data_IF_114335253114
#
_entry.id   IF_114335253114
#
_cell.length_a   1.000
_cell.length_b   1.000
_cell.length_c   1.000
_cell.angle_alpha   90.00
_cell.angle_beta   90.00
_cell.angle_gamma   90.00
#
_symmetry.space_group_name_H-M   'P 1'
#
loop_
_entity.id
_entity.type
_entity.pdbx_description
1 polymer ?
#
# COMPACT_ATOMS: atom_id res chain seq x y z
N UNK A 1 5.37 -8.74 -0.19
CA UNK A 1 4.06 -9.21 -1.03
C UNK A 1 4.90 -9.69 -2.16
N UNK A 2 4.62 -10.95 -2.59
CA UNK A 2 5.32 -11.31 -4.12
C UNK A 2 7.02 -11.62 -4.02
N UNK A 3 7.46 -10.89 -3.51
CA UNK A 3 8.52 -11.10 -3.96
C UNK A 3 9.66 -12.03 -3.77
N UNK A 4 9.17 -13.57 -3.17
CA UNK A 4 9.64 -15.25 -3.65
C UNK A 4 8.93 -15.41 -5.02
N UNK A 5 7.96 -15.21 -5.18
CA UNK A 5 7.23 -15.61 -6.71
C UNK A 5 7.61 -14.69 -7.42
N UNK A 6 7.72 -13.36 -7.55
CA UNK A 6 8.88 -12.75 -8.47
C UNK A 6 10.16 -13.40 -8.68
N UNK A 7 10.89 -13.32 -7.68
CA UNK A 7 12.02 -13.95 -8.32
C UNK A 7 12.01 -15.37 -8.96
N UNK A 8 11.42 -16.51 -8.49
CA UNK A 8 10.93 -17.41 -9.74
C UNK A 8 10.74 -17.31 -10.66
N UNK A 9 9.54 -16.31 -11.16
CA UNK A 9 9.04 -16.13 -12.60
C UNK A 9 10.53 -15.70 -13.31
N UNK A 10 11.42 -14.52 -12.64
CA UNK A 10 12.33 -13.66 -13.80
C UNK A 10 13.20 -14.58 -13.63
N UNK A 11 13.95 -16.18 -13.01
CA UNK A 11 14.66 -16.77 -13.01
C UNK A 11 14.04 -18.38 -13.91
N UNK A 12 13.01 -17.84 -14.11
CA UNK A 12 12.13 -18.89 -15.03
C UNK A 12 12.82 -18.32 -16.56
N UNK A 13 12.04 -17.20 -16.71
CA UNK A 13 12.05 -16.28 -17.89
C UNK A 13 13.60 -16.02 -18.45
N UNK A 14 14.39 -15.73 -17.64
CA UNK A 14 15.68 -15.55 -17.68
C UNK A 14 16.89 -16.56 -18.25
N UNK A 15 16.09 -17.91 -18.02
CA UNK A 15 16.30 -19.08 -18.58
C UNK A 15 16.45 -19.34 -20.19
N UNK A 16 15.63 -17.98 -20.62
CA UNK A 16 15.66 -18.33 -22.21
C UNK A 16 16.23 -17.92 -22.76
N UNK A 17 16.91 -18.40 -23.44
CA UNK A 17 17.95 -18.55 -24.65
C UNK A 17 17.85 -18.04 -26.21
N UNK A 18 18.51 -17.40 -27.04
CA UNK A 18 18.07 -17.49 -28.47
C UNK A 18 17.02 -16.33 -28.85
N UNK A 19 16.92 -16.45 -30.17
CA UNK A 19 15.85 -15.44 -30.86
C UNK A 19 14.45 -16.08 -31.37
N UNK A 20 14.23 -17.07 -31.08
CA UNK A 20 12.93 -17.68 -31.31
C UNK A 20 12.14 -19.04 -30.17
N UNK A 21 11.11 -19.02 -29.85
CA UNK A 21 10.88 -20.14 -28.83
C UNK A 21 10.31 -21.05 -29.73
N UNK A 22 10.75 -22.13 -28.83
CA UNK A 22 10.42 -23.68 -29.29
C UNK A 22 9.55 -24.12 -28.65
N UNK A 23 8.59 -25.17 -29.09
CA UNK A 23 7.56 -25.73 -28.98
C UNK A 23 8.08 -26.44 -27.12
N UNK A 24 8.74 -26.82 -27.13
CA UNK A 24 9.78 -27.81 -25.82
C UNK A 24 9.75 -26.29 -24.93
N UNK A 25 10.26 -25.31 -25.49
CA UNK A 25 10.33 -24.42 -24.68
C UNK A 25 9.46 -23.46 -24.03
N UNK A 26 8.01 -23.37 -24.43
CA UNK A 26 6.64 -22.78 -24.31
C UNK A 26 6.46 -23.64 -23.22
N UNK A 27 6.17 -24.99 -23.70
CA UNK A 27 5.47 -25.96 -23.06
C UNK A 27 6.58 -26.01 -21.52
N UNK A 28 7.59 -25.56 -21.47
CA UNK A 28 8.78 -25.91 -20.27
C UNK A 28 8.41 -24.86 -19.30
N UNK A 29 8.44 -23.70 -20.04
CA UNK A 29 7.78 -22.38 -19.48
C UNK A 29 6.57 -22.00 -18.72
N UNK A 30 5.70 -22.79 -19.06
CA UNK A 30 4.40 -22.48 -18.58
C UNK A 30 3.73 -23.61 -17.71
N UNK A 31 4.64 -24.70 -17.96
CA UNK A 31 4.53 -25.68 -16.50
C UNK A 31 5.12 -24.69 -15.32
N UNK A 32 6.57 -24.61 -15.63
CA UNK A 32 7.19 -23.54 -14.35
C UNK A 32 6.42 -22.12 -13.65
N UNK A 33 5.82 -21.58 -14.74
CA UNK A 33 4.89 -20.05 -14.43
C UNK A 33 3.59 -21.07 -13.76
N UNK A 34 3.26 -22.08 -14.21
CA UNK A 34 1.59 -22.34 -13.30
C UNK A 34 1.90 -22.87 -11.97
N UNK A 35 3.49 -23.67 -11.44
CA UNK A 35 3.64 -24.08 -10.82
C UNK A 35 4.01 -23.04 -9.70
N UNK A 36 4.49 -22.05 -10.02
CA UNK A 36 4.91 -20.59 -9.10
C UNK A 36 3.93 -19.76 -8.77
N UNK A 37 2.65 -19.72 -9.55
CA UNK A 37 1.67 -19.00 -9.57
C UNK A 37 0.63 -20.03 -8.41
N UNK A 38 0.64 -21.18 -8.79
CA UNK A 38 -0.22 -22.45 -7.31
C UNK A 38 0.52 -22.21 -6.29
N UNK A 39 2.01 -21.99 -6.24
CA UNK A 39 2.81 -22.04 -4.95
C UNK A 39 1.96 -20.67 -4.53
N UNK A 40 2.03 -19.95 -5.32
CA UNK A 40 2.04 -18.56 -4.84
C UNK A 40 0.19 -18.58 -4.17
N UNK A 41 -0.74 -19.51 -4.25
CA UNK A 41 -1.72 -19.41 -3.80
C UNK A 41 -3.09 -18.54 -4.83
N UNK A 42 -2.44 -18.73 -5.95
CA UNK A 42 -3.57 -18.14 -7.16
C UNK A 42 -4.12 -19.23 -7.25
N UNK A 43 -5.61 -18.70 -7.66
CA UNK A 43 -6.63 -19.79 -7.73
C UNK A 43 -6.08 -20.71 -9.43
N UNK A 44 -6.65 -22.09 -9.25
CA UNK A 44 -5.86 -22.76 -10.29
C UNK A 44 -6.95 -22.36 -11.83
N UNK A 45 -7.84 -22.14 -11.26
CA UNK A 45 -8.82 -21.68 -13.05
C UNK A 45 -8.02 -20.50 -13.58
N UNK A 46 -7.62 -19.71 -12.55
CA UNK A 46 -7.00 -18.16 -13.37
C UNK A 46 -5.34 -18.63 -13.85
N UNK A 47 -5.12 -19.51 -12.72
CA UNK A 47 -3.52 -19.94 -13.62
C UNK A 47 -4.02 -20.90 -14.43
N UNK A 48 -4.97 -21.16 -14.67
CA UNK A 48 -5.04 -22.36 -16.29
C UNK A 48 -5.07 -21.61 -17.53
N UNK A 49 -6.50 -20.72 -17.12
CA UNK A 49 -6.30 -19.71 -18.24
C UNK A 49 -5.22 -18.82 -18.61
N UNK A 50 -4.66 -18.09 -17.83
CA UNK A 50 -3.25 -17.64 -18.16
C UNK A 50 -2.47 -18.39 -18.89
N UNK A 51 -2.05 -19.55 -18.48
CA UNK A 51 -1.25 -20.13 -19.17
C UNK A 51 -1.78 -20.96 -20.59
N UNK A 52 -2.81 -20.60 -20.92
CA UNK A 52 -3.75 -21.31 -22.22
C UNK A 52 -3.44 -19.88 -22.98
N UNK A 53 -3.84 -19.08 -22.22
CA UNK A 53 -3.49 -17.57 -22.96
C UNK A 53 -2.00 -17.44 -23.40
N UNK A 54 -1.26 -16.95 -22.59
CA UNK A 54 -0.01 -17.09 -22.83
C UNK A 54 1.21 -18.18 -24.13
N UNK A 55 0.70 -19.38 -23.85
CA UNK A 55 0.79 -20.41 -24.53
C UNK A 55 0.57 -19.92 -26.22
N UNK A 56 -0.95 -19.74 -26.37
CA UNK A 56 -1.56 -19.18 -27.41
C UNK A 56 -0.65 -17.82 -27.91
N UNK A 57 -0.67 -17.20 -27.13
CA UNK A 57 0.56 -15.71 -27.73
C UNK A 57 1.27 -15.61 -27.84
N UNK A 58 2.32 -16.87 -27.60
CA UNK A 58 3.34 -17.31 -27.77
C UNK A 58 3.85 -17.71 -28.88
N UNK A 59 2.85 -18.28 -29.11
CA UNK A 59 3.34 -19.62 -30.76
C UNK A 59 2.37 -18.69 -32.48
N UNK A 60 1.73 -17.80 -31.78
CA UNK A 60 1.29 -16.56 -32.43
C UNK A 60 2.97 -15.45 -32.69
N UNK A 61 3.52 -15.37 -32.04
CA UNK A 61 4.25 -14.39 -32.55
C UNK A 61 5.93 -15.34 -33.52
N UNK A 62 5.24 -14.50 -34.82
CA UNK A 62 6.10 -14.57 -35.99
C UNK A 62 7.58 -14.08 -35.98
N UNK A 63 7.71 -13.14 -35.21
CA UNK A 63 9.05 -12.20 -34.70
C UNK A 63 10.36 -12.87 -34.89
N UNK A 64 11.38 -12.68 -35.91
CA UNK A 64 12.80 -12.62 -35.61
C UNK A 64 13.68 -11.83 -34.79
N UNK A 65 14.21 -12.38 -34.32
CA UNK A 65 15.23 -11.63 -33.08
C UNK A 65 14.17 -11.10 -32.36
N UNK A 66 13.63 -11.85 -31.41
CA UNK A 66 13.48 -11.50 -29.99
C UNK A 66 13.92 -11.36 -28.42
N UNK A 67 13.76 -10.54 -27.78
CA UNK A 67 14.02 -10.91 -26.53
C UNK A 67 12.72 -11.44 -25.82
N UNK A 68 12.93 -13.21 -25.67
CA UNK A 68 12.28 -14.00 -25.36
C UNK A 68 11.25 -13.58 -23.82
N UNK A 69 12.58 -13.14 -22.89
CA UNK A 69 11.99 -12.45 -21.73
C UNK A 69 11.48 -11.25 -21.54
N UNK A 70 11.92 -10.21 -22.29
CA UNK A 70 10.97 -9.44 -22.44
C UNK A 70 9.47 -9.37 -23.26
N UNK A 71 9.33 -10.37 -23.97
CA UNK A 71 8.03 -10.48 -24.37
C UNK A 71 7.32 -11.19 -23.72
N UNK A 72 7.63 -11.98 -23.11
CA UNK A 72 7.03 -13.26 -21.77
C UNK A 72 6.61 -12.27 -20.72
N UNK A 73 7.49 -11.26 -20.12
CA UNK A 73 7.18 -10.25 -18.76
C UNK A 73 6.10 -9.23 -19.90
N UNK A 74 6.12 -8.88 -21.07
CA UNK A 74 5.30 -7.69 -21.09
C UNK A 74 3.57 -8.85 -21.41
N UNK A 75 3.52 -10.08 -22.08
CA UNK A 75 2.55 -10.57 -21.88
C UNK A 75 1.42 -10.67 -20.32
N UNK A 76 2.59 -11.51 -19.72
CA UNK A 76 2.58 -11.66 -18.03
C UNK A 76 1.96 -10.26 -17.65
N UNK A 77 2.45 -9.29 -17.77
CA UNK A 77 2.09 -7.54 -17.60
C UNK A 77 0.67 -7.41 -17.61
N UNK A 78 0.68 -7.34 -19.55
CA UNK A 78 -1.02 -7.06 -19.55
C UNK A 78 -2.27 -8.19 -19.39
N UNK A 79 -1.68 -9.36 -18.82
CA UNK A 79 -2.62 -10.14 -18.52
C UNK A 79 -3.34 -9.85 -16.84
N UNK A 80 -1.94 -9.33 -15.90
CA UNK A 80 -2.44 -8.85 -14.94
C UNK A 80 -3.17 -7.44 -14.92
N UNK A 81 -2.75 -6.70 -15.42
CA UNK A 81 -3.25 -5.13 -16.03
C UNK A 81 -4.67 -5.39 -16.59
N UNK A 82 -5.42 -6.72 -17.11
CA UNK A 82 -6.38 -6.58 -17.55
C UNK A 82 -7.32 -7.01 -16.33
N UNK A 83 -6.88 -8.17 -15.78
CA UNK A 83 -7.41 -8.70 -14.64
C UNK A 83 -7.93 -8.05 -13.31
N UNK A 84 -6.70 -6.49 -13.47
CA UNK A 84 -7.57 -5.21 -12.63
C UNK A 84 -7.73 -4.44 -13.21
N UNK A 85 -8.52 -4.40 -14.01
CA UNK A 85 -8.99 -3.37 -14.88
C UNK A 85 -10.33 -2.63 -14.29
N UNK A 86 -10.95 -3.13 -13.07
CA UNK A 86 -11.94 -2.50 -12.68
C UNK A 86 -11.25 -1.73 -11.20
N UNK A 87 -9.95 -1.87 -11.08
CA UNK A 87 -8.78 -0.86 -9.51
C UNK A 87 -9.81 0.37 -9.91
N UNK A 88 -10.28 1.25 -8.74
CA UNK A 88 -10.49 2.41 -8.76
C UNK A 88 -9.50 3.30 -7.93
N UNK A 89 -8.67 3.74 -8.92
CA UNK A 89 -6.98 4.40 -8.11
C UNK A 89 -7.29 5.50 -7.23
N UNK A 90 -9.01 6.55 -6.96
CA UNK A 90 -9.09 7.15 -5.81
C UNK A 90 -9.72 6.49 -4.85
N UNK A 91 -10.06 5.51 -4.82
CA UNK A 91 -10.81 4.42 -3.60
C UNK A 91 -12.28 5.11 -3.61
N UNK A 92 -12.71 4.87 -2.75
CA UNK A 92 -14.15 4.77 -2.42
C UNK A 92 -14.50 6.20 -2.85
N UNK A 93 -15.67 6.58 -3.58
CA UNK A 93 -16.08 7.78 -3.94
C UNK A 93 -17.07 8.29 -3.46
N UNK A 94 -16.67 9.86 -2.42
CA UNK A 94 -17.13 10.58 -1.80
C UNK A 94 -18.46 11.33 -2.20
N UNK A 95 -19.85 11.12 -1.82
CA UNK A 95 -20.65 12.00 -2.49
C UNK A 95 -20.31 13.42 -2.16
N UNK A 96 -20.28 14.41 -3.21
CA UNK A 96 -20.28 15.72 -3.16
C UNK A 96 -21.08 16.77 -2.03
N UNK A 97 -22.61 16.33 -1.96
CA UNK A 97 -24.16 16.42 -1.24
C UNK A 97 -24.39 15.62 -0.40
N UNK A 98 -24.38 15.28 0.88
CA UNK A 98 -25.42 14.43 1.43
C UNK A 98 -23.99 13.77 2.23
N UNK A 99 -24.33 12.50 3.44
CA UNK A 99 -23.42 11.46 3.53
C UNK A 99 -23.21 10.16 2.50
N UNK A 100 -22.22 10.10 3.16
CA UNK A 100 -21.66 8.56 2.25
C UNK A 100 -21.69 7.86 3.62
N UNK A 101 -22.59 6.32 3.66
CA UNK A 101 -22.20 5.27 4.54
C UNK A 101 -21.64 4.13 3.67
N UNK A 102 -20.69 3.56 4.77
CA UNK A 102 -20.15 2.74 4.30
C UNK A 102 -19.89 2.04 5.50
N UNK A 103 -20.60 0.30 5.16
CA UNK A 103 -20.40 -0.56 5.95
C UNK A 103 -19.30 -1.16 5.99
N UNK A 104 -18.50 -1.68 6.85
CA UNK A 104 -17.99 -2.32 6.77
C UNK A 104 -17.65 -4.32 7.78
N UNK A 105 -17.80 -5.01 6.55
CA UNK A 105 -18.03 -6.61 7.10
C UNK A 105 -16.70 -7.44 6.59
N UNK A 106 -16.82 -8.41 7.39
CA UNK A 106 -15.99 -9.35 7.60
C UNK A 106 -15.51 -10.74 8.31
N UNK A 107 -15.22 -11.75 8.24
CA UNK A 107 -15.00 -12.47 9.57
C UNK A 107 -14.40 -12.09 10.48
N UNK A 108 -14.39 -12.60 11.76
CA UNK A 108 -13.80 -12.24 13.00
C UNK A 108 -11.65 -12.29 12.67
N UNK A 109 -11.23 -11.19 13.37
CA UNK A 109 -10.20 -11.54 13.48
C UNK A 109 -9.22 -10.82 11.39
N UNK A 110 -9.91 -10.40 10.93
CA UNK A 110 -9.47 -10.13 9.78
C UNK A 110 -8.79 -8.53 9.95
N UNK A 111 -9.00 -7.60 10.82
CA UNK A 111 -8.79 -6.51 11.36
C UNK A 111 -9.93 -4.83 10.61
N UNK A 112 -10.65 -5.68 10.35
CA UNK A 112 -12.05 -4.69 9.98
C UNK A 112 -12.17 -3.52 11.18
N UNK A 113 -11.94 -3.47 12.34
CA UNK A 113 -11.59 -2.17 13.59
C UNK A 113 -10.06 -1.59 13.41
N UNK A 114 -9.36 -2.26 13.07
CA UNK A 114 -7.97 -1.47 12.39
C UNK A 114 -8.15 -0.68 11.03
N UNK A 115 -8.64 -1.12 10.29
CA UNK A 115 -8.67 -0.87 9.29
C UNK A 115 -9.70 0.48 9.23
N UNK A 116 -10.67 0.55 9.81
CA UNK A 116 -11.84 1.68 9.56
C UNK A 116 -11.25 2.91 9.79
N UNK A 117 -10.79 3.21 11.06
CA UNK A 117 -9.44 4.55 10.98
C UNK A 117 -8.62 4.76 10.16
N UNK A 118 -8.02 4.00 9.81
CA UNK A 118 -6.89 3.92 8.22
C UNK A 118 -7.62 4.54 7.43
N UNK A 119 -9.08 3.80 6.64
CA UNK A 119 -9.34 4.59 5.48
C UNK A 119 -9.76 5.76 5.93
N UNK A 120 -10.76 6.29 7.21
CA UNK A 120 -11.13 7.11 7.96
C UNK A 120 -10.10 8.81 7.75
N UNK A 121 -8.87 7.91 8.77
CA UNK A 121 -7.79 8.98 8.37
C UNK A 121 -7.31 9.69 6.65
N UNK A 122 -7.18 8.13 6.42
CA UNK A 122 -6.96 8.65 4.61
C UNK A 122 -7.73 9.52 3.89
N UNK A 123 -9.51 9.57 3.98
CA UNK A 123 -10.18 10.35 3.12
C UNK A 123 -10.10 11.56 4.12
N UNK A 124 -9.72 11.60 5.72
CA UNK A 124 -9.70 13.22 6.29
C UNK A 124 -9.02 13.77 5.51
N UNK A 125 -7.60 13.29 5.05
CA UNK A 125 -6.04 13.79 4.67
C UNK A 125 -6.62 14.28 3.43
N UNK A 126 -6.76 13.39 2.54
CA UNK A 126 -7.04 14.01 0.94
C UNK A 126 -8.03 15.15 0.73
N UNK A 127 -9.24 14.60 1.31
CA UNK A 127 -10.55 15.12 1.05
C UNK A 127 -11.12 16.09 2.17
N UNK A 128 -10.29 16.49 3.12
CA UNK A 128 -10.63 17.33 4.24
C UNK A 128 -12.26 17.15 4.69
N UNK A 129 -13.11 15.42 4.87
CA UNK A 129 -13.75 15.25 5.14
C UNK A 129 -14.41 15.32 7.01
N UNK A 130 -15.51 15.91 7.26
CA UNK A 130 -16.11 15.20 8.54
C UNK A 130 -16.46 13.53 8.59
N UNK A 131 -15.80 13.03 9.69
CA UNK A 131 -15.80 11.39 9.35
C UNK A 131 -16.50 11.51 11.13
N UNK A 132 -17.14 10.59 10.99
CA UNK A 132 -17.76 9.54 12.17
C UNK A 132 -17.87 8.11 12.02
N UNK A 133 -17.58 7.55 13.31
CA UNK A 133 -17.29 5.81 13.25
C UNK A 133 -18.23 5.46 14.19
N UNK A 134 -19.00 4.71 13.50
CA UNK A 134 -20.32 3.69 15.15
C UNK A 134 -19.77 2.39 14.59
N UNK A 135 -20.08 1.63 15.86
CA UNK A 135 -20.00 0.01 15.55
C UNK A 135 -21.00 -0.68 16.02
N UNK A 136 -21.62 -1.39 15.32
CA UNK A 136 -22.84 -2.38 15.55
C UNK A 136 -22.11 -3.69 16.23
N UNK A 137 -21.07 -3.91 16.00
CA UNK A 137 -20.51 -5.58 16.89
C UNK A 137 -20.90 -5.09 18.72
N UNK A 138 -22.09 -5.49 19.03
CA UNK A 138 -22.72 -5.71 20.65
C UNK A 138 -22.15 -6.90 20.96
N UNK A 139 -21.50 -7.85 20.17
CA UNK A 139 -21.12 -9.07 20.40
C UNK A 139 -19.57 -8.90 21.71
N UNK A 140 -19.16 -8.07 20.95
CA UNK A 140 -17.62 -7.95 21.35
C UNK A 140 -17.41 -6.21 22.18
N UNK A 141 -17.59 -6.26 23.13
CA UNK A 141 -17.26 -4.68 23.54
C UNK A 141 -16.04 -4.04 23.68
N UNK A 142 -15.03 -5.10 23.85
CA UNK A 142 -13.96 -5.18 23.97
C UNK A 142 -13.47 -4.15 22.56
N UNK A 143 -14.53 -4.96 21.12
CA UNK A 143 -13.91 -4.07 19.71
C UNK A 143 -14.49 -2.88 19.79
N UNK A 144 -15.51 -2.89 19.91
CA UNK A 144 -16.45 -1.43 20.35
C UNK A 144 -15.54 -0.06 20.76
N UNK A 145 -14.80 -0.38 22.16
CA UNK A 145 -13.58 0.21 22.79
C UNK A 145 -12.60 0.42 22.26
N UNK A 146 -12.22 -1.02 21.43
CA UNK A 146 -10.75 -0.39 20.67
C UNK A 146 -11.13 0.38 19.61
N UNK A 147 -12.20 0.39 19.34
CA UNK A 147 -12.90 1.41 17.57
C UNK A 147 -12.41 2.81 18.43
N UNK A 148 -13.28 2.71 19.24
CA UNK A 148 -13.38 4.27 20.06
C UNK A 148 -12.19 4.98 20.63
N UNK A 149 -11.09 4.01 21.50
CA UNK A 149 -9.53 4.56 21.56
C UNK A 149 -9.11 4.77 20.28
N UNK A 150 -9.31 4.13 18.80
CA UNK A 150 -8.53 4.53 17.69
C UNK A 150 -8.69 5.64 17.23
N UNK A 151 -10.22 5.95 17.06
CA UNK A 151 -11.18 6.83 16.57
C UNK A 151 -10.40 8.11 17.38
N UNK A 152 -10.46 8.58 18.55
CA UNK A 152 -10.22 9.19 19.40
C UNK A 152 -8.77 9.58 19.44
N UNK A 153 -7.42 8.67 19.18
CA UNK A 153 -6.47 9.46 19.30
C UNK A 153 -5.86 9.70 17.58
N UNK A 154 -6.73 9.70 16.81
CA UNK A 154 -6.96 10.46 15.27
C UNK A 154 -7.73 11.57 14.87
N UNK A 155 -8.23 11.98 15.74
CA UNK A 155 -9.53 12.82 15.83
C UNK A 155 -10.37 12.47 14.64
N UNK A 156 -10.77 11.23 15.23
CA UNK A 156 -11.97 10.93 14.22
C UNK A 156 -13.24 11.02 15.03
N UNK A 157 -14.48 11.13 14.82
CA UNK A 157 -15.29 11.32 15.73
C UNK A 157 -16.45 10.04 15.81
N UNK A 158 -16.14 9.33 16.89
CA UNK A 158 -17.27 8.28 17.54
C UNK A 158 -18.71 8.46 18.38
N UNK A 159 -19.29 7.55 17.28
CA UNK A 159 -20.52 7.42 18.05
C UNK A 159 -20.93 6.29 18.69
N UNK A 160 -21.03 6.40 20.16
CA UNK A 160 -21.11 5.73 21.22
C UNK A 160 -22.38 5.08 21.64
N UNK A 161 -22.82 3.73 21.25
CA UNK A 161 -24.08 3.12 21.02
C UNK A 161 -24.28 2.09 22.11
N UNK A 162 -23.49 1.75 22.69
CA UNK A 162 -23.00 0.63 23.79
C UNK A 162 -24.53 0.53 24.64
N UNK A 163 -24.90 1.86 25.83
CA UNK A 163 -26.06 2.00 26.73
C UNK A 163 -27.09 1.70 26.15
N UNK A 164 -27.46 1.98 25.27
CA UNK A 164 -28.78 1.86 24.66
C UNK A 164 -29.23 0.65 23.47
N UNK A 165 -28.59 -0.22 23.86
CA UNK A 165 -29.11 -1.13 22.39
C UNK A 165 -29.12 -0.93 21.23
N UNK A 166 -29.12 -1.97 20.25
CA UNK A 166 -29.08 -1.61 18.58
C UNK A 166 -30.41 -1.02 18.23
N UNK A 167 -31.60 -0.76 18.77
CA UNK A 167 -32.63 -0.07 18.38
C UNK A 167 -32.77 1.77 18.63
N UNK A 168 -32.32 2.01 19.75
CA UNK A 168 -31.72 3.33 19.73
C UNK A 168 -30.61 3.71 19.12
N UNK A 169 -29.52 2.89 18.72
CA UNK A 169 -28.21 3.32 18.08
C UNK A 169 -28.54 3.39 16.66
N UNK A 170 -29.70 2.43 15.63
CA UNK A 170 -30.12 3.02 14.64
C UNK A 170 -30.71 4.17 14.81
N UNK A 171 -31.54 4.59 15.98
CA UNK A 171 -32.51 5.74 15.43
C UNK A 171 -31.54 6.49 15.92
N UNK A 172 -30.12 7.09 16.82
CA UNK A 172 -29.29 7.88 16.37
C UNK A 172 -28.10 8.00 14.90
N UNK A 173 -28.28 7.01 14.42
CA UNK A 173 -27.64 6.93 13.20
C UNK A 173 -28.44 7.39 12.10
N UNK A 174 -29.45 7.33 12.25
CA UNK A 174 -30.79 7.77 11.41
C UNK A 174 -31.08 9.44 11.52
N UNK A 175 -30.96 9.83 12.52
CA UNK A 175 -30.70 11.57 12.83
C UNK A 175 -29.25 12.10 12.63
N UNK A 176 -28.09 11.38 12.59
CA UNK A 176 -26.91 11.78 12.20
C UNK A 176 -27.07 12.03 10.20
N UNK A 177 -27.90 11.13 9.63
CA UNK A 177 -27.96 10.29 8.13
C UNK A 177 -28.88 11.84 7.69
N UNK A 178 -30.05 11.79 8.92
CA UNK A 178 -31.22 12.74 8.09
C UNK A 178 -30.77 14.28 8.43
N UNK A 179 -29.86 14.91 9.25
CA UNK A 179 -29.10 16.08 9.93
C UNK A 179 -28.05 16.56 9.25
N UNK A 180 -27.51 15.65 8.40
CA UNK A 180 -25.91 15.74 7.45
C UNK A 180 -25.43 16.15 8.33
N UNK A 181 -24.81 15.70 9.22
CA UNK A 181 -24.21 16.30 11.05
C UNK A 181 -22.47 16.17 10.48
N UNK A 182 -22.06 14.90 9.52
CA UNK A 182 -20.85 14.34 9.27
C UNK A 182 -21.08 13.99 7.73
N UNK A 183 -19.06 14.24 6.92
CA UNK A 183 -19.60 13.96 5.18
C UNK A 183 -20.16 12.27 5.12
N UNK A 184 -18.74 12.02 5.56
CA UNK A 184 -18.22 10.32 6.05
C UNK A 184 -19.33 9.55 7.18
N UNK A 185 -20.18 8.60 7.12
CA UNK A 185 -20.25 7.58 8.45
C UNK A 185 -19.71 6.17 8.35
N UNK A 186 -18.68 5.86 8.64
CA UNK A 186 -18.45 4.62 8.82
C UNK A 186 -19.18 3.95 9.89
N UNK A 187 -19.80 1.98 9.59
CA UNK A 187 -20.48 1.43 10.45
C UNK A 187 -19.81 0.22 10.61
N UNK A 188 -19.02 0.10 11.26
CA UNK A 188 -18.49 -1.39 11.80
C UNK A 188 -19.53 -2.57 12.03
N UNK A 189 -19.70 -3.72 11.34
CA UNK A 189 -20.41 -4.83 11.60
C UNK A 189 -19.37 -5.76 12.73
N UNK A 190 -20.20 -6.10 13.14
CA UNK A 190 -19.91 -7.85 14.03
C UNK A 190 -18.87 -8.34 13.07
N UNK A 191 -17.73 -9.27 13.36
CA UNK A 191 -17.61 -10.05 12.46
C UNK A 191 -18.31 -11.39 12.68
N UNK A 192 -19.07 -12.04 11.98
CA UNK A 192 -19.42 -13.12 11.65
C UNK A 192 -19.03 -14.52 10.56
N UNK A 193 -18.58 -15.76 10.33
CA UNK A 193 -19.05 -16.45 9.43
C UNK A 193 -20.02 -16.20 8.50
N UNK A 194 -20.03 -16.28 7.00
CA UNK A 194 -21.09 -16.40 6.18
C UNK A 194 -22.23 -17.57 6.73
N UNK A 195 -22.01 -18.56 7.41
CA UNK A 195 -23.05 -19.96 8.45
C UNK A 195 -23.66 -19.65 8.93
N UNK A 196 -23.05 -18.39 9.98
CA UNK A 196 -23.59 -17.57 11.33
C UNK A 196 -24.88 -17.05 10.58
N UNK A 197 -25.92 -17.51 10.97
CA UNK A 197 -27.62 -17.11 10.64
C UNK A 197 -28.01 -16.06 11.77
N UNK A 198 -27.67 -16.33 13.00
CA UNK A 198 -28.09 -15.40 14.20
C UNK A 198 -27.18 -14.21 14.04
N UNK A 199 -25.94 -14.07 13.46
CA UNK A 199 -25.31 -13.30 13.63
C UNK A 199 -25.36 -11.95 12.46
N UNK A 200 -26.41 -12.84 11.02
CA UNK A 200 -26.32 -12.45 9.75
C UNK A 200 -28.05 -11.60 10.02
N UNK A 201 -28.80 -12.79 10.85
CA UNK A 201 -30.25 -11.40 11.63
C UNK A 201 -29.60 -10.10 12.09
N UNK A 202 -28.77 -10.31 13.16
CA UNK A 202 -28.41 -8.73 13.61
C UNK A 202 -27.92 -7.67 12.01
N UNK A 203 -27.07 -7.86 11.45
CA UNK A 203 -26.77 -7.41 10.01
C UNK A 203 -28.12 -6.90 9.41
N UNK A 204 -29.02 -8.06 9.25
CA UNK A 204 -30.41 -7.72 8.42
C UNK A 204 -30.81 -6.55 9.53
N UNK A 205 -31.20 -6.54 10.43
CA UNK A 205 -31.99 -5.65 11.14
C UNK A 205 -31.29 -4.62 11.35
N UNK A 206 -29.91 -4.54 11.35
CA UNK A 206 -29.52 -3.07 11.13
C UNK A 206 -29.97 -2.33 9.37
N UNK A 207 -29.34 -2.85 8.61
CA UNK A 207 -29.80 -2.85 6.94
C UNK A 207 -31.11 -2.53 6.61
N UNK A 208 -31.96 -2.58 6.92
CA UNK A 208 -33.38 -2.76 7.18
C UNK A 208 -33.59 -1.58 7.10
N UNK A 209 -32.56 -0.67 8.26
CA UNK A 209 -33.16 0.58 8.65
C UNK A 209 -32.22 1.36 8.47
N UNK A 210 -31.18 1.01 8.08
CA UNK A 210 -29.62 2.18 7.34
C UNK A 210 -29.84 1.73 6.06
N UNK A 211 -29.62 2.29 5.02
CA UNK A 211 -28.84 2.36 3.66
C UNK A 211 -27.50 2.49 3.62
N UNK A 212 -26.66 1.49 3.27
CA UNK A 212 -25.12 1.65 3.10
C UNK A 212 -24.74 2.26 1.51
N UNK A 213 -24.24 3.60 1.32
CA UNK A 213 -24.04 3.63 0.02
C UNK A 213 -22.84 2.60 -0.85
N UNK A 214 -22.04 2.39 0.06
CA UNK A 214 -20.95 1.14 -0.01
C UNK A 214 -20.82 0.09 1.40
N UNK A 215 -20.49 -1.38 0.54
CA UNK A 215 -20.64 -2.31 1.71
C UNK A 215 -19.42 -2.80 1.67
N UNK A 216 -18.11 -2.90 2.31
CA UNK A 216 -16.51 -3.35 2.54
C UNK A 216 -16.28 -4.66 2.95
N UNK A 217 -16.21 -5.59 1.98
CA UNK A 217 -15.65 -6.45 3.09
C UNK A 217 -14.16 -6.63 2.92
N UNK A 218 -13.45 -7.02 4.02
CA UNK A 218 -12.31 -6.55 4.64
C UNK A 218 -12.30 -8.29 4.77
N UNK A 219 -10.69 -8.51 3.75
CA UNK A 219 -9.85 -9.70 3.67
C UNK A 219 -8.95 -9.83 4.12
N UNK A 220 -8.90 -10.81 4.82
CA UNK A 220 -7.02 -10.91 5.57
C UNK A 220 -6.21 -11.69 4.17
N UNK A 221 -5.30 -10.88 3.88
CA UNK A 221 -4.23 -11.41 2.80
C UNK A 221 -3.71 -13.04 2.76
N UNK A 222 -3.73 -13.56 4.30
CA UNK A 222 -3.46 -14.40 4.62
C UNK A 222 -4.25 -16.02 4.17
N UNK A 223 -5.48 -15.61 3.68
CA UNK A 223 -6.37 -16.74 3.19
C UNK A 223 -6.16 -16.98 1.96
N UNK A 224 -5.54 -16.58 1.24
CA UNK A 224 -5.13 -17.67 -0.39
C UNK A 224 -6.31 -17.33 -0.64
N UNK A 225 -6.86 -18.82 -1.65
CA UNK A 225 -7.30 -19.15 -2.28
C UNK A 225 -9.13 -19.42 -1.37
N UNK A 226 -8.97 -19.72 -0.19
CA UNK A 226 -9.95 -19.64 0.72
C UNK A 226 -11.08 -18.46 0.65
N UNK A 227 -10.54 -16.96 0.29
CA UNK A 227 -11.09 -15.95 -0.20
C UNK A 227 -12.19 -16.34 -1.04
N UNK A 228 -12.09 -16.94 -2.38
CA UNK A 228 -13.61 -17.42 -3.32
C UNK A 228 -14.30 -17.60 -2.71
N UNK A 229 -14.56 -18.70 -1.63
CA UNK A 229 -15.60 -19.37 -0.80
C UNK A 229 -16.23 -17.90 -0.07
N UNK A 230 -15.65 -17.63 0.86
CA UNK A 230 -15.58 -16.26 1.63
C UNK A 230 -16.63 -15.19 1.31
N UNK A 231 -16.25 -15.04 0.01
CA UNK A 231 -16.49 -13.83 -0.67
C UNK A 231 -18.19 -14.34 -1.41
N UNK A 232 -18.33 -15.74 -2.35
CA UNK A 232 -19.38 -15.99 -2.11
C UNK A 232 -20.76 -15.98 -1.14
N UNK A 233 -20.28 -16.43 0.00
CA UNK A 233 -21.19 -16.81 1.34
C UNK A 233 -21.04 -15.48 1.35
N UNK A 234 -20.16 -14.14 1.73
CA UNK A 234 -20.85 -13.06 2.14
C UNK A 234 -21.55 -12.30 1.11
N UNK A 235 -21.55 -12.33 0.26
CA UNK A 235 -22.60 -12.36 -1.57
C UNK A 235 -23.73 -12.30 -1.33
N UNK A 236 -24.41 -13.55 -0.32
CA UNK A 236 -25.73 -14.20 -0.20
C UNK A 236 -26.26 -13.54 0.98
N UNK A 237 -25.46 -12.54 1.70
CA UNK A 237 -26.11 -11.91 2.99
C UNK A 237 -25.99 -10.43 2.60
N UNK A 238 -24.90 -10.13 2.46
CA UNK A 238 -25.13 -8.22 1.58
C UNK A 238 -24.38 -8.85 0.58
N UNK A 239 -25.24 -7.71 -0.32
CA UNK A 239 -24.43 -7.51 -2.01
C UNK A 239 -22.66 -6.35 -1.83
N UNK A 240 -22.16 -6.70 -1.52
CA UNK A 240 -20.74 -6.54 -1.54
C UNK A 240 -20.46 -5.53 -2.41
N UNK A 241 -20.14 -4.18 -2.67
CA UNK A 241 -19.48 -3.48 -3.15
C UNK A 241 -18.20 -3.03 -3.82
N UNK A 242 -17.58 -3.72 -2.75
CA UNK A 242 -15.53 -3.57 -2.72
C UNK A 242 -15.00 -4.19 -1.65
N UNK A 243 -13.70 -4.44 -1.88
CA UNK A 243 -13.06 -5.05 -0.80
C UNK A 243 -12.12 -3.93 -0.11
N UNK A 244 -11.09 -4.30 0.94
CA UNK A 244 -10.26 -4.08 1.20
C UNK A 244 -9.35 -4.71 2.06
N UNK A 245 -7.95 -4.86 1.18
CA UNK A 245 -7.04 -6.41 1.75
C UNK A 245 -6.28 -5.88 3.21
N UNK A 246 -6.46 -6.68 4.40
CA UNK A 246 -5.86 -6.39 5.40
C UNK A 246 -4.54 -7.19 5.62
N UNK A 247 -3.40 -7.11 6.67
CA UNK A 247 -2.22 -7.93 7.24
C UNK A 247 -1.69 -8.30 5.60
N UNK A 248 -1.53 -7.69 4.90
CA UNK A 248 -0.47 -7.43 3.67
C UNK A 248 0.73 -7.96 3.93
N UNK A 249 1.38 -7.23 4.86
CA UNK A 249 2.99 -7.02 5.39
C UNK A 249 3.12 -8.54 5.99
N UNK A 250 2.52 -9.60 6.27
CA UNK A 250 2.27 -10.85 6.49
C UNK A 250 2.24 -11.57 5.47
N UNK A 251 1.45 -11.86 4.25
CA UNK A 251 1.88 -12.47 3.25
C UNK A 251 2.51 -12.14 1.95
N UNK A 252 3.54 -13.16 1.82
CA UNK A 252 4.48 -12.89 0.88
C UNK A 252 4.10 -13.66 -0.48
N UNK A 253 2.94 -14.01 -0.32
CA UNK A 253 2.60 -14.84 -1.73
C UNK A 253 1.46 -14.02 -2.58
N UNK A 254 1.14 -13.23 -2.17
CA UNK A 254 0.05 -11.95 -2.94
C UNK A 254 -1.27 -13.08 -3.33
N UNK A 255 -1.53 -14.05 -3.42
CA UNK A 255 -2.59 -14.78 -4.04
C UNK A 255 -4.04 -14.37 -4.16
N UNK A 256 -4.18 -13.71 -2.64
CA UNK A 256 -5.56 -13.28 -2.49
C UNK A 256 -6.12 -11.86 -3.51
N UNK A 257 -5.24 -11.56 -4.05
CA UNK A 257 -5.47 -10.57 -4.91
C UNK A 257 -6.18 -10.77 -6.11
N UNK A 258 -5.79 -11.91 -6.53
CA UNK A 258 -6.17 -13.07 -7.65
C UNK A 258 -7.24 -13.93 -7.65
N UNK A 259 -7.69 -14.25 -6.05
CA UNK A 259 -8.87 -14.70 -5.59
C UNK A 259 -10.07 -14.02 -5.34
N UNK A 260 -9.26 -12.49 -4.85
CA UNK A 260 -10.65 -11.66 -5.23
C UNK A 260 -11.24 -11.85 -6.68
N UNK A 261 -10.33 -11.11 -8.11
CA UNK A 261 -10.14 -10.93 -8.27
C UNK A 261 -10.95 -12.43 -10.12
N UNK A 262 -11.03 -13.50 -9.16
CA UNK A 262 -11.93 -14.85 -10.00
C UNK A 262 -13.22 -14.98 -9.35
N UNK A 263 -13.16 -14.35 -7.90
CA UNK A 263 -14.69 -14.39 -7.10
C UNK A 263 -15.57 -13.05 -7.79
N UNK A 264 -15.10 -12.07 -8.02
CA UNK A 264 -16.21 -10.84 -8.06
C UNK A 264 -15.12 -9.94 -9.10
N UNK A 265 -16.04 -8.86 -9.67
CA UNK A 265 -16.05 -7.93 -10.76
C UNK A 265 -15.92 -7.04 -9.78
N UNK A 266 -16.11 -6.90 -8.53
CA UNK A 266 -16.25 -5.47 -7.93
C UNK A 266 -14.79 -5.20 -8.02
N UNK A 267 -14.63 -3.84 -7.25
CA UNK A 267 -13.22 -3.14 -6.96
C UNK A 267 -12.40 -3.37 -5.93
N UNK A 268 -11.01 -4.15 -5.75
CA UNK A 268 -10.60 -3.46 -4.32
C UNK A 268 -10.26 -1.84 -4.39
N UNK A 269 -10.70 -1.43 -3.16
CA UNK A 269 -10.32 0.04 -2.42
C UNK A 269 -8.95 0.05 -1.84
N UNK A 270 -9.04 -0.89 -0.89
CA UNK A 270 -7.51 -0.19 -0.14
C UNK A 270 -6.90 -1.58 0.25
N UNK A 271 -5.81 -1.82 0.45
CA UNK A 271 -4.47 -2.31 1.46
C UNK A 271 -3.98 -1.54 2.49
N UNK A 272 -4.07 -2.56 3.11
CA UNK A 272 -3.36 -1.80 4.79
C UNK A 272 -2.11 -3.19 5.27
N UNK A 273 -1.23 -2.40 5.02
CA UNK A 273 0.64 -2.68 5.22
C UNK A 273 1.22 -3.10 6.33
N UNK A 274 0.52 -2.99 7.65
CA UNK A 274 0.98 -3.02 9.00
C UNK A 274 0.12 -2.35 9.68
N UNK A 275 0.55 -1.70 11.28
CA UNK A 275 -0.17 -1.61 12.34
C UNK A 275 -0.35 -0.19 12.45
N UNK A 276 0.42 0.80 12.08
CA UNK A 276 0.25 2.26 12.29
C UNK A 276 -0.93 2.91 11.45
N UNK A 277 -1.69 3.81 11.72
CA UNK A 277 -2.65 4.64 10.75
C UNK A 277 -2.68 4.86 9.93
N UNK A 278 -1.08 5.52 9.14
CA UNK A 278 -0.88 5.65 7.99
C UNK A 278 -0.60 4.60 7.30
N UNK A 279 -0.54 3.03 7.76
CA UNK A 279 0.10 2.06 6.67
C UNK A 279 -1.01 1.42 5.89
N UNK A 280 -1.63 2.31 5.31
CA UNK A 280 -3.00 1.65 4.60
C UNK A 280 -2.62 2.85 2.72
N UNK A 281 -2.64 2.07 1.93
CA UNK A 281 -2.85 2.77 0.34
C UNK A 281 -4.42 2.52 0.11
N UNK A 282 -4.39 2.99 -1.08
CA UNK A 282 -5.52 2.71 -2.35
C UNK A 282 -4.53 1.77 -3.29
N UNK A 283 -5.15 0.84 -3.46
CA UNK A 283 -5.37 -0.66 -4.37
C UNK A 283 -4.94 0.25 -6.04
N UNK A 284 -4.03 -0.27 -6.45
CA UNK A 284 -3.62 0.16 -7.80
C UNK A 284 -3.59 -0.65 -8.60
N UNK A 285 -3.61 -1.15 -9.97
CA UNK A 285 -2.72 -2.79 -10.42
C UNK A 285 -1.63 -2.46 -10.60
N UNK A 286 -0.56 -1.19 -10.68
CA UNK A 286 0.48 -1.40 -10.65
C UNK A 286 1.38 -1.88 -9.69
N UNK A 287 0.58 -1.62 -8.22
CA UNK A 287 0.97 -2.87 -6.83
C UNK A 287 0.79 -4.35 -7.20
N UNK A 288 0.42 -4.76 -8.23
CA UNK A 288 0.71 -6.12 -8.23
C UNK A 288 1.45 -6.42 -9.32
N UNK A 289 1.61 -5.76 -10.09
CA UNK A 289 2.27 -5.65 -11.70
C UNK A 289 3.62 -5.64 -10.97
N UNK A 290 3.76 -4.18 -10.56
CA UNK A 290 5.44 -3.80 -10.25
C UNK A 290 5.98 -4.92 -9.22
N UNK A 291 5.10 -5.42 -8.02
CA UNK A 291 5.19 -6.45 -7.03
C UNK A 291 5.52 -7.48 -7.66
N UNK A 292 5.03 -8.11 -9.07
CA UNK A 292 5.35 -9.26 -10.03
C UNK A 292 6.80 -8.93 -10.95
N UNK A 293 6.97 -8.21 -11.28
CA UNK A 293 8.29 -7.57 -12.30
C UNK A 293 9.26 -6.61 -11.84
N UNK A 294 8.88 -5.95 -11.01
CA UNK A 294 10.23 -4.77 -10.75
C UNK A 294 10.99 -5.34 -9.73
N UNK A 295 12.15 -5.29 -9.63
CA UNK A 295 13.08 -5.67 -8.72
C UNK A 295 13.05 -4.90 -7.40
N UNK A 296 12.45 -5.03 -6.24
CA UNK A 296 12.63 -5.04 -5.17
C UNK A 296 11.01 -5.18 -4.59
N UNK A 297 10.41 -6.14 -4.48
CA UNK A 297 9.07 -5.51 -3.36
C UNK A 297 8.75 -4.36 -2.47
N UNK A 298 10.08 -3.61 -2.23
CA UNK A 298 10.03 -2.83 -0.62
C UNK A 298 9.86 -1.47 -2.19
N UNK A 299 10.36 -1.70 -3.34
CA UNK A 299 10.17 -0.19 -4.16
C UNK A 299 8.81 0.50 -4.07
N UNK A 300 7.90 -0.80 -3.84
CA UNK A 300 6.31 -0.62 -4.42
C UNK A 300 5.39 -0.36 -2.96
N UNK A 301 5.95 -0.58 -1.79
CA UNK A 301 5.90 -0.13 -0.78
C UNK A 301 6.21 1.44 -0.55
N UNK A 302 7.33 1.48 -1.22
CA UNK A 302 7.75 3.40 -0.73
C UNK A 302 6.69 3.95 -2.05
N UNK A 303 6.54 3.58 -3.10
CA UNK A 303 5.55 4.14 -4.50
C UNK A 303 4.42 4.15 -3.84
N UNK A 304 3.56 3.18 -3.39
CA UNK A 304 2.41 3.19 -2.37
C UNK A 304 2.70 4.15 -1.37
N UNK A 305 3.38 4.40 -0.61
CA UNK A 305 3.74 5.46 0.39
C UNK A 305 3.72 7.01 -0.39
N UNK A 306 4.52 7.11 -1.41
CA UNK A 306 4.85 8.06 -2.64
C UNK A 306 3.77 8.54 -2.93
N UNK A 307 2.60 7.65 -3.37
CA UNK A 307 1.53 8.07 -4.30
C UNK A 307 0.26 8.94 -3.14
N UNK A 308 0.13 8.41 -1.56
CA UNK A 308 0.19 8.62 -0.46
C UNK A 308 0.54 10.19 -0.49
N UNK A 309 1.53 10.52 -0.79
CA UNK A 309 1.76 11.85 -0.65
C UNK A 309 2.30 12.44 -2.18
N UNK A 310 1.46 12.50 -3.07
CA UNK A 310 1.76 13.37 -3.93
C UNK A 310 1.82 14.78 -4.34
N UNK A 311 0.93 15.19 -3.64
CA UNK A 311 1.25 16.54 -2.72
C UNK A 311 2.77 17.35 -2.35
N UNK A 312 2.93 16.55 -1.91
CA UNK A 312 4.20 16.62 -1.26
C UNK A 312 5.18 16.26 -2.08
N UNK A 313 5.34 15.43 -3.13
CA UNK A 313 6.21 14.70 -3.80
C UNK A 313 6.15 16.32 -5.08
N UNK A 314 4.95 16.55 -5.76
CA UNK A 314 4.95 17.57 -6.36
C UNK A 314 5.39 18.82 -6.14
N UNK A 315 5.49 19.38 -4.46
CA UNK A 315 6.08 20.53 -3.78
C UNK A 315 7.83 20.09 -3.98
N UNK A 316 7.52 18.73 -3.74
CA UNK A 316 9.66 18.79 -4.08
C UNK A 316 9.62 18.99 -5.34
N UNK A 317 9.56 18.08 -6.35
CA UNK A 317 9.30 18.23 -7.81
C UNK A 317 9.82 19.69 -8.60
N UNK A 318 8.75 20.62 -7.53
CA UNK A 318 8.79 22.14 -8.07
C UNK A 318 9.80 22.54 -7.36
N UNK A 319 10.14 22.19 -6.28
CA UNK A 319 11.14 23.18 -5.97
C UNK A 319 12.45 22.59 -6.32
N UNK A 320 12.58 21.04 -6.57
CA UNK A 320 13.71 21.10 -7.69
C UNK A 320 13.75 21.53 -9.15
N UNK A 321 13.07 22.08 -9.36
CA UNK A 321 13.27 22.36 -10.78
C UNK A 321 13.68 24.01 -10.74
N UNK A 322 13.87 24.42 -9.53
CA UNK A 322 14.09 25.80 -9.33
C UNK A 322 15.36 26.42 -8.40
N UNK A 323 16.44 25.31 -7.83
CA UNK A 323 17.23 25.91 -6.72
C UNK A 323 18.22 24.36 -6.73
N UNK A 324 18.08 23.42 -6.93
CA UNK A 324 18.98 22.15 -6.06
C UNK A 324 17.96 21.76 -4.84
N UNK A 325 18.93 20.93 -4.57
CA UNK A 325 18.44 20.11 -3.29
C UNK A 325 19.24 21.16 -2.05
N UNK A 326 18.35 21.28 -0.66
CA UNK A 326 19.29 21.73 0.39
C UNK A 326 19.43 20.89 1.37
N UNK A 327 20.18 21.18 2.75
CA UNK A 327 20.65 20.60 3.60
C UNK A 327 19.12 20.36 4.41
N UNK A 328 18.10 20.44 4.16
CA UNK A 328 16.90 20.66 4.94
C UNK A 328 16.19 19.27 4.04
N UNK A 329 15.66 19.82 2.90
CA UNK A 329 15.66 18.34 2.11
C UNK A 329 16.25 17.04 2.41
N UNK A 330 17.76 16.96 2.25
CA UNK A 330 18.89 15.68 3.02
C UNK A 330 18.35 15.08 4.32
N UNK A 331 18.27 16.30 4.92
CA UNK A 331 17.86 16.07 6.32
C UNK A 331 16.66 15.37 6.37
N UNK A 332 15.58 15.66 5.85
CA UNK A 332 14.21 14.40 5.90
C UNK A 332 14.17 14.11 5.46
N UNK A 333 15.05 13.46 4.13
CA UNK A 333 14.91 12.34 3.29
C UNK A 333 15.83 11.08 4.24
N UNK A 334 17.16 11.90 5.57
CA UNK A 334 17.61 10.84 5.97
C UNK A 334 17.35 10.32 6.86
N UNK A 335 16.20 11.15 7.42
CA UNK A 335 14.98 10.98 8.62
C UNK A 335 13.92 9.96 8.33
N UNK A 336 13.03 10.12 7.60
CA UNK A 336 12.61 9.35 6.76
C UNK A 336 13.30 7.44 6.49
N UNK A 337 14.57 7.82 6.17
CA UNK A 337 15.21 6.45 5.92
C UNK A 337 15.43 5.90 7.11
N UNK A 338 15.53 6.38 8.43
CA UNK A 338 15.94 6.30 9.51
C UNK A 338 14.80 5.13 10.23
N UNK A 339 13.15 6.06 9.78
CA UNK A 339 11.74 5.03 10.33
C UNK A 339 11.27 3.75 9.41
N UNK A 340 12.41 3.34 8.64
CA UNK A 340 11.83 2.21 8.35
C UNK A 340 12.59 1.04 7.92
N UNK A 341 13.52 1.47 9.56
CA UNK A 341 14.35 -0.09 10.14
C UNK A 341 14.98 -1.19 9.91
N UNK A 342 14.70 -1.50 8.63
CA UNK A 342 15.90 -2.53 7.38
C UNK A 342 16.84 -1.25 6.65
N UNK A 343 17.97 -0.93 6.83
CA UNK A 343 18.09 0.10 6.08
C UNK A 343 18.69 -0.86 4.79
N UNK A 344 19.52 -2.05 4.80
CA UNK A 344 19.88 -2.57 3.92
C UNK A 344 19.01 -3.19 2.61
N UNK A 345 17.41 -2.93 2.76
CA UNK A 345 16.76 -3.25 1.41
C UNK A 345 16.32 -1.86 0.91
N UNK A 346 16.74 -0.57 1.89
CA UNK A 346 15.82 0.66 1.28
C UNK A 346 17.03 0.99 0.61
N UNK A 347 17.97 1.10 0.61
CA UNK A 347 19.40 1.66 0.36
C UNK A 347 19.57 1.50 -1.57
N UNK A 348 18.84 0.65 -1.29
CA UNK A 348 19.04 -0.40 -2.75
C UNK A 348 17.88 -0.15 -4.33
N UNK A 349 17.19 0.47 -3.21
CA UNK A 349 16.10 1.13 -4.18
C UNK A 349 15.74 2.59 -4.66
N UNK A 350 16.71 3.45 -4.11
CA UNK A 350 16.46 4.84 -4.11
C UNK A 350 17.29 5.54 -5.27
N UNK A 351 16.72 6.26 -6.23
CA UNK A 351 17.69 6.43 -7.36
C UNK A 351 19.01 6.65 -7.62
N UNK A 352 19.14 7.86 -6.40
CA UNK A 352 20.46 8.85 -6.24
C UNK A 352 21.31 8.37 -4.99
N UNK A 353 20.56 7.47 -4.11
CA UNK A 353 21.44 6.58 -2.87
C UNK A 353 22.41 5.98 -3.18
N UNK A 354 22.86 5.05 -4.21
CA UNK A 354 23.84 4.41 -4.58
C UNK A 354 24.96 4.84 -4.87
N UNK A 355 25.15 7.06 -5.67
CA UNK A 355 25.66 7.55 -5.25
C UNK A 355 26.52 8.53 -3.99
N UNK A 356 25.39 8.09 -3.21
CA UNK A 356 25.45 8.76 -1.84
C UNK A 356 26.92 7.89 -0.97
N UNK A 357 26.00 6.31 -0.99
CA UNK A 357 26.88 5.47 -0.14
C UNK A 357 27.27 4.41 -1.23
N UNK A 358 28.84 4.41 -1.62
CA UNK A 358 30.13 3.86 -1.80
C UNK A 358 30.38 3.01 -1.25
N UNK A 359 29.14 2.40 0.31
CA UNK A 359 29.94 1.30 1.00
C UNK A 359 29.05 0.36 0.95
N UNK A 360 29.63 -1.13 1.32
CA UNK A 360 28.71 -2.36 0.94
C UNK A 360 28.67 -1.90 2.61
N UNK A 361 26.66 -2.72 2.00
CA UNK A 361 25.37 -2.57 3.15
C UNK A 361 25.81 -2.86 4.35
N UNK A 362 25.85 -2.43 5.84
CA UNK A 362 25.86 -2.92 6.55
C UNK A 362 25.73 -1.53 8.06
N UNK A 363 25.83 -1.93 9.22
CA UNK A 363 26.32 -1.42 10.01
C UNK A 363 26.55 0.03 10.29
N UNK A 364 27.71 -0.10 9.31
CA UNK A 364 28.19 1.41 8.64
C UNK A 364 27.57 2.68 7.86
N UNK A 365 26.28 2.11 7.29
CA UNK A 365 25.73 3.04 6.94
C UNK A 365 24.75 4.02 7.68
N UNK A 366 23.95 2.95 9.04
CA UNK A 366 23.11 3.55 9.34
C UNK A 366 23.55 4.22 10.98
N UNK A 367 25.32 4.44 11.06
CA UNK A 367 25.96 5.11 11.54
C UNK A 367 26.27 6.48 11.17
N UNK A 368 26.63 6.36 9.63
CA UNK A 368 26.75 7.33 8.78
C UNK A 368 25.49 8.51 8.74
N UNK A 369 24.39 7.72 7.90
CA UNK A 369 23.23 8.42 8.37
C UNK A 369 22.87 9.33 9.37
N UNK A 370 22.97 8.84 11.03
CA UNK A 370 22.72 9.48 11.97
C UNK A 370 24.16 10.48 12.07
N UNK A 371 25.20 10.26 12.15
CA UNK A 371 26.14 11.34 11.97
C UNK A 371 25.75 12.42 10.69
N UNK A 372 25.12 12.29 9.37
CA UNK A 372 24.61 13.51 8.83
C UNK A 372 23.54 14.17 9.27
N UNK A 373 22.68 13.34 9.91
CA UNK A 373 21.96 14.45 10.95
C UNK A 373 22.00 15.18 11.84
N UNK A 374 23.24 14.83 12.26
CA UNK A 374 23.98 15.35 13.36
C UNK A 374 24.42 16.42 12.87
N UNK A 375 25.23 16.71 12.18
CA UNK A 375 25.74 17.78 11.56
C UNK A 375 25.07 18.19 10.91
N UNK A 376 23.60 18.16 10.55
CA UNK A 376 22.50 19.08 9.88
C UNK A 376 21.97 19.59 10.71
N UNK A 377 21.74 19.12 12.27
CA UNK A 377 20.91 19.64 13.09
C UNK A 377 22.11 20.88 13.75
N UNK A 378 23.41 20.97 13.24
CA UNK A 378 24.12 21.72 14.18
C UNK A 378 24.48 22.84 13.36
N UNK A 379 23.80 22.95 11.76
CA UNK A 379 23.66 24.12 10.85
C UNK A 379 23.00 24.70 11.60
N UNK A 380 22.92 26.61 11.42
CA UNK A 380 21.62 27.30 11.62
C UNK A 380 20.98 27.10 10.67
N UNK A 381 19.83 27.83 10.67
CA UNK A 381 18.87 28.16 10.06
C UNK A 381 19.32 28.59 8.18
N UNK A 382 19.88 29.81 8.22
CA UNK A 382 20.49 30.15 6.85
C UNK A 382 21.79 29.38 6.09
N UNK A 383 22.49 28.38 6.82
CA UNK A 383 23.71 27.59 6.47
C UNK A 383 23.00 26.21 5.86
N UNK A 384 21.66 25.75 6.18
CA UNK A 384 20.68 24.82 5.89
C UNK A 384 20.22 25.12 5.08
N UNK A 385 19.84 26.31 4.42
CA UNK A 385 19.24 27.19 3.09
C UNK A 385 20.03 27.12 2.18
N UNK A 386 21.34 27.39 2.45
CA UNK A 386 22.22 27.72 1.60
C UNK A 386 23.97 27.39 1.76
N UNK A 387 23.93 26.04 0.89
CA UNK A 387 24.64 25.01 1.31
C UNK A 387 26.25 26.26 0.91
N UNK A 388 26.66 27.30 0.13
CA UNK A 388 27.97 28.29 -0.27
C UNK A 388 28.32 28.55 0.56
N UNK A 389 27.69 28.98 1.81
CA UNK A 389 27.81 29.49 3.14
C UNK A 389 28.45 28.89 4.05
N UNK A 390 29.30 27.80 3.74
CA UNK A 390 29.74 26.73 4.72
C UNK A 390 31.09 26.91 4.41
N UNK A 391 31.77 28.07 5.42
CA UNK A 391 33.30 28.40 5.12
C UNK A 391 34.15 27.48 6.56
N UNK A 392 35.65 27.28 6.59
CA UNK A 392 36.14 26.49 7.07
C UNK A 392 35.81 26.43 9.07
N UNK A 393 35.45 28.06 9.27
CA UNK A 393 35.20 28.20 10.83
C UNK A 393 33.97 28.10 10.98
N UNK A 394 32.98 28.24 10.00
CA UNK A 394 31.53 27.49 10.45
C UNK A 394 31.59 25.92 10.39
N UNK A 395 32.63 25.01 9.41
CA UNK A 395 32.36 23.82 9.40
C UNK A 395 32.99 23.13 10.91
N UNK A 396 34.17 23.88 11.01
CA UNK A 396 34.83 23.58 12.34
C UNK A 396 33.81 23.36 13.57
N UNK A 397 33.40 25.19 13.61
CA UNK A 397 31.90 24.92 14.43
C UNK A 397 30.53 23.91 14.70
N UNK A 398 30.22 23.39 13.37
CA UNK A 398 28.95 22.33 12.82
C UNK A 398 30.33 20.81 13.53
N UNK A 399 31.17 20.48 13.03
CA UNK A 399 31.59 19.46 13.67
C UNK A 399 31.33 19.51 15.17
N UNK A 400 32.40 20.44 15.58
CA UNK A 400 32.46 20.31 17.67
C UNK A 400 30.64 20.43 18.14
N UNK A 401 30.05 21.03 17.36
CA UNK A 401 28.55 21.07 17.88
C UNK A 401 28.02 19.80 17.72
N UNK A 402 28.31 18.93 16.21
CA UNK A 402 27.85 17.64 16.13
C UNK A 402 27.89 16.28 16.67
N UNK A 403 29.74 17.09 17.39
CA UNK A 403 30.90 15.16 17.60
C UNK A 403 30.65 14.64 16.94
N UNK A 404 31.20 15.19 15.54
CA UNK A 404 31.93 14.81 14.24
C UNK A 404 33.16 15.61 13.91
N UNK A 405 33.96 14.74 12.96
CA UNK A 405 34.76 15.66 12.55
C UNK A 405 34.36 16.21 11.32
N UNK A 406 35.71 17.30 11.31
CA UNK A 406 35.49 17.98 9.88
C UNK A 406 35.76 17.72 8.74
N UNK A 407 36.31 16.45 8.56
CA UNK A 407 36.06 15.16 7.46
C UNK A 407 34.54 15.52 6.82
N UNK A 408 34.00 14.87 8.15
CA UNK A 408 32.71 14.03 7.86
C UNK A 408 31.40 15.35 7.59
N UNK A 409 31.73 16.87 7.89
CA UNK A 409 31.32 17.69 7.54
C UNK A 409 31.52 18.27 5.87
N UNK A 410 33.24 18.03 5.83
CA UNK A 410 33.77 18.24 3.90
C UNK A 410 32.47 17.55 3.15
N UNK A 411 33.20 16.27 3.68
CA UNK A 411 32.28 14.54 2.89
C UNK A 411 31.05 15.31 2.78
N UNK A 412 29.90 15.30 3.70
CA UNK A 412 28.87 15.85 3.40
C UNK A 412 28.31 16.88 2.49
N UNK A 413 29.18 18.13 2.60
CA UNK A 413 29.29 19.24 1.93
C UNK A 413 29.35 19.08 -0.09
N UNK A 414 30.35 18.04 0.29
CA UNK A 414 30.83 17.56 -1.27
C UNK A 414 29.68 16.70 -1.83
N UNK A 415 28.84 15.73 -1.12
CA UNK A 415 28.04 14.95 -1.84
C UNK A 415 26.59 15.78 -2.35
N UNK A 416 26.17 16.81 -1.31
CA UNK A 416 25.28 17.73 -2.07
C UNK A 416 25.27 18.25 -2.92
N UNK A 417 27.22 18.99 -2.90
CA UNK A 417 26.89 19.38 -4.21
C UNK A 417 27.51 18.45 -5.80
N UNK A 418 27.54 17.60 -5.49
CA UNK A 418 28.00 16.30 -6.61
C UNK A 418 26.29 16.07 -7.02
N UNK A 419 25.03 16.31 -6.19
CA UNK A 419 23.51 15.61 -6.46
C UNK A 419 23.07 17.27 -7.30
N UNK A 420 23.24 18.49 -6.84
CA UNK A 420 22.96 19.80 -7.33
C UNK A 420 23.85 19.90 -8.52
N UNK A 421 25.21 19.13 -8.84
CA UNK A 421 25.54 18.96 -10.38
C UNK A 421 24.77 17.90 -10.98
N UNK A 422 24.62 16.92 -10.77
CA UNK A 422 24.03 16.18 -11.89
C UNK A 422 22.17 16.25 -11.95
N UNK A 423 22.05 17.26 -11.02
CA UNK A 423 20.56 17.79 -11.68
C UNK A 423 20.26 18.64 -12.45
N UNK A 424 21.03 19.17 -12.94
CA UNK A 424 21.43 20.31 -13.90
C UNK A 424 21.72 19.75 -15.29
N UNK A 425 21.64 18.28 -15.74
CA UNK A 425 22.28 17.85 -16.92
C UNK A 425 20.77 16.91 -17.07
#
# INVERSE_FOLDING_TARGET
>A
MFAQTFNKIQNAVSKLKGDAFTTAEIDTLTIEIRNILLEADVPYEYVKSLCLDLQQKIKNIKAKKLNKGAVVGGLLQSYIDATFDNAVEEGIKIKKNGITTIGVFGPNGVGKTSIIPKIANLIKQKQNKRIMCVSFDIIRFAAQEQLKILCEKNDIEYLNIVENGIDKGILKVKEIIEYEMVDVLFVDFAGISPDNQEGAKIWQDVLQDIELNEKLLVIDSTFGQHTIKLIEGYNKLVDITGFAVSKVDSDQKGGVFFSIATASDKPIYYVSIGEKINDISIFSKRMVSDALFNDGGLKNVIDAFRSSNKEYIQSLINRHNKKGIDYNDLMQQLTQLLSFGKLDKVLSVLPHTKSFFNVKLSTDAYILIKKWIAIILSMTKNERENINLLNVDRMNRIAKGSGTTMSDVITLKKKIEEINQNTIC
#
